data_IF_334212898919
#
_entry.id   IF_334212898919
#
_cell.length_a   1.000
_cell.length_b   1.000
_cell.length_c   1.000
_cell.angle_alpha   90.00
_cell.angle_beta   90.00
_cell.angle_gamma   90.00
#
_symmetry.space_group_name_H-M   'P 1'
#
loop_
_entity.id
_entity.type
_entity.pdbx_description
1 polymer ?
#
# COMPACT_ATOMS: atom_id res chain seq x y z
N UNK A 1 15.30 -14.54 11.05
CA UNK A 1 13.54 -13.43 10.46
C UNK A 1 14.23 -13.03 9.41
N UNK A 2 12.80 -12.90 8.32
CA UNK A 2 13.02 -12.03 7.22
C UNK A 2 12.70 -10.40 8.07
N UNK A 3 13.54 -9.25 7.61
CA UNK A 3 13.28 -8.19 8.56
C UNK A 3 12.32 -7.80 8.17
N UNK A 4 11.45 -6.87 8.47
CA UNK A 4 10.07 -6.26 8.71
C UNK A 4 9.93 -4.81 8.09
N UNK A 5 9.41 -4.17 6.88
CA UNK A 5 9.80 -2.85 5.80
C UNK A 5 9.07 -1.82 5.95
N UNK A 6 9.24 -0.71 6.41
CA UNK A 6 8.70 0.37 6.50
C UNK A 6 8.25 1.14 5.52
N UNK A 7 7.25 1.30 4.37
CA UNK A 7 6.77 1.84 3.68
C UNK A 7 6.13 3.13 3.69
N UNK A 8 6.81 4.05 3.30
CA UNK A 8 6.22 5.38 3.08
C UNK A 8 5.09 5.49 1.45
N UNK A 9 3.87 6.04 2.23
CA UNK A 9 2.89 5.76 1.10
C UNK A 9 2.57 7.27 0.47
N UNK A 10 2.46 7.61 -0.73
CA UNK A 10 2.77 8.90 -1.46
C UNK A 10 1.05 9.00 -2.44
N UNK A 11 0.35 9.90 -1.64
CA UNK A 11 -1.12 9.69 -3.08
C UNK A 11 -0.66 10.55 -4.04
N UNK A 12 -0.89 10.67 -5.01
CA UNK A 12 -0.69 11.44 -6.77
C UNK A 12 -1.97 11.58 -6.66
N UNK A 13 -2.37 12.79 -7.37
CA UNK A 13 -3.35 13.85 -7.86
C UNK A 13 -2.46 14.97 -8.74
N UNK A 14 -3.07 14.82 -9.85
CA UNK A 14 -2.73 16.04 -11.05
C UNK A 14 -0.91 15.89 -10.96
N UNK A 15 -0.30 15.07 -10.85
CA UNK A 15 1.07 14.98 -11.05
C UNK A 15 1.48 15.69 -9.71
N UNK A 16 0.81 15.70 -8.47
CA UNK A 16 1.39 16.30 -6.99
C UNK A 16 1.20 15.28 -6.08
N UNK A 17 1.67 15.11 -5.03
CA UNK A 17 1.81 14.59 -4.40
C UNK A 17 0.00 15.17 -2.62
N UNK A 18 -0.40 14.82 -2.87
CA UNK A 18 -1.28 15.02 -1.74
C UNK A 18 -1.58 14.49 -0.66
N UNK A 19 -2.38 14.60 0.45
CA UNK A 19 -2.84 14.40 1.58
C UNK A 19 -4.06 14.60 2.42
N UNK A 20 -5.45 13.53 2.13
CA UNK A 20 -6.46 14.35 2.96
C UNK A 20 -6.36 13.17 3.94
N UNK A 21 -8.00 13.55 4.73
CA UNK A 21 -8.55 12.23 6.00
C UNK A 21 -9.32 11.91 5.21
N UNK A 22 -9.75 10.65 5.37
CA UNK A 22 -10.93 9.77 4.76
C UNK A 22 -10.55 10.00 2.79
N UNK A 23 -10.04 9.80 2.53
CA UNK A 23 -9.85 10.41 1.13
C UNK A 23 -10.37 12.17 0.68
N UNK A 24 -10.50 13.02 1.54
CA UNK A 24 -11.42 13.96 1.66
C UNK A 24 -10.33 15.31 1.90
N UNK A 25 -10.42 16.53 1.98
CA UNK A 25 -9.85 17.67 2.07
C UNK A 25 -7.97 17.32 1.69
N UNK A 26 -7.91 17.02 0.30
CA UNK A 26 -6.60 16.92 0.00
C UNK A 26 -5.57 18.48 0.25
N UNK A 27 -4.64 18.11 0.73
CA UNK A 27 -3.45 19.03 1.07
C UNK A 27 -2.03 18.79 -0.22
N UNK A 28 -2.11 19.69 -0.86
CA UNK A 28 -0.81 19.56 -1.25
C UNK A 28 0.63 19.57 -0.45
N UNK A 29 1.62 18.09 -0.70
CA UNK A 29 2.57 17.76 -0.19
C UNK A 29 3.85 18.02 -0.90
N UNK A 30 3.64 18.11 -2.33
CA UNK A 30 4.97 18.98 -2.94
C UNK A 30 5.26 17.98 -3.86
N UNK A 31 6.42 18.18 -4.79
CA UNK A 31 7.02 17.28 -5.66
C UNK A 31 7.17 15.46 -5.40
N UNK A 32 6.52 14.64 -5.81
CA UNK A 32 6.73 13.27 -5.62
C UNK A 32 8.02 13.07 -5.79
N UNK A 33 8.89 13.65 -6.71
CA UNK A 33 10.06 12.93 -7.22
C UNK A 33 10.93 13.69 -6.50
N UNK A 34 10.80 14.62 -5.41
CA UNK A 34 11.84 15.29 -4.53
C UNK A 34 10.99 14.41 -3.35
N UNK A 35 9.99 14.49 -2.91
CA UNK A 35 9.41 13.15 -1.57
C UNK A 35 9.80 12.33 -1.97
N UNK A 36 10.16 11.28 -2.69
CA UNK A 36 10.19 9.99 -3.00
C UNK A 36 12.00 9.66 -2.91
N UNK A 37 12.90 10.58 -3.49
CA UNK A 37 14.14 10.83 -3.24
C UNK A 37 14.78 10.82 -1.24
N UNK A 38 13.41 11.70 -0.77
CA UNK A 38 14.41 12.04 0.74
C UNK A 38 13.78 10.96 1.48
N UNK A 39 12.73 10.02 1.06
CA UNK A 39 12.52 8.76 2.09
C UNK A 39 13.27 7.97 1.18
N UNK A 40 13.97 7.55 0.32
CA UNK A 40 15.03 6.62 -0.25
C UNK A 40 16.12 7.28 0.91
N UNK A 41 16.72 8.36 0.87
CA UNK A 41 17.90 8.94 1.85
C UNK A 41 17.71 8.81 3.01
N UNK A 42 16.41 8.46 3.72
CA UNK A 42 15.87 8.26 4.91
C UNK A 42 15.79 7.01 5.43
N UNK A 43 16.25 5.88 4.13
CA UNK A 43 16.05 4.56 4.43
C UNK A 43 15.01 3.72 4.12
N UNK A 44 14.26 4.44 4.04
CA UNK A 44 12.79 3.68 3.24
C UNK A 44 13.28 2.30 3.01
N UNK A 45 12.64 1.37 3.25
CA UNK A 45 12.44 0.15 2.45
C UNK A 45 11.69 -0.01 1.12
N UNK A 46 10.63 0.32 1.08
CA UNK A 46 10.06 0.91 -0.38
C UNK A 46 9.34 1.85 -0.42
N UNK A 47 8.52 2.33 -1.73
CA UNK A 47 7.55 3.33 -1.60
C UNK A 47 6.54 2.83 -2.43
N UNK A 48 5.61 3.34 -1.93
CA UNK A 48 3.72 3.21 -2.61
C UNK A 48 3.39 4.25 -3.12
N UNK A 49 3.29 4.64 -4.37
CA UNK A 49 2.69 5.22 -5.19
C UNK A 49 1.01 5.14 -5.29
N UNK A 50 0.34 5.76 -5.14
CA UNK A 50 -1.22 5.71 -5.51
C UNK A 50 -1.70 6.88 -6.45
N UNK A 51 -2.11 6.17 -7.41
CA UNK A 51 -2.75 7.86 -8.09
C UNK A 51 -4.32 7.51 -7.86
N UNK A 52 -4.92 8.42 -6.83
CA UNK A 52 -6.31 8.99 -6.40
C UNK A 52 -7.20 9.29 -7.09
N UNK A 53 -6.55 9.96 -8.76
CA UNK A 53 -7.42 10.46 -9.34
C UNK A 53 -7.98 9.46 -10.94
N UNK A 54 -7.24 8.68 -10.72
CA UNK A 54 -7.17 7.64 -12.20
C UNK A 54 -8.08 7.96 -13.45
N UNK A 55 -8.37 9.15 -13.68
CA UNK A 55 -8.95 9.43 -15.01
C UNK A 55 -8.19 9.28 -16.11
N UNK A 56 -8.93 8.80 -17.45
CA UNK A 56 -8.11 8.32 -18.51
C UNK A 56 -7.33 9.52 -19.14
N UNK A 57 -6.97 10.71 -18.66
CA UNK A 57 -6.30 11.71 -19.38
C UNK A 57 -5.07 12.40 -18.55
N UNK A 58 -5.41 11.67 -16.95
CA UNK A 58 -4.01 11.91 -16.00
C UNK A 58 -2.85 10.43 -15.87
N UNK A 59 -3.37 9.62 -16.95
CA UNK A 59 -2.46 8.63 -17.19
C UNK A 59 -0.99 8.81 -17.44
N UNK A 60 -0.92 9.59 -18.64
CA UNK A 60 0.58 10.22 -19.06
C UNK A 60 1.49 10.72 -18.03
N UNK A 61 0.62 11.20 -17.09
CA UNK A 61 1.58 12.02 -16.05
C UNK A 61 1.72 11.38 -15.03
N UNK A 62 0.62 10.29 -14.27
CA UNK A 62 1.76 9.13 -13.67
C UNK A 62 2.61 8.44 -14.47
N UNK A 63 2.55 7.81 -15.48
CA UNK A 63 3.87 7.32 -16.36
C UNK A 63 5.00 8.15 -15.87
N UNK A 64 5.30 9.30 -16.45
CA UNK A 64 6.30 10.56 -16.36
C UNK A 64 7.08 10.79 -14.97
N UNK A 65 6.03 11.02 -14.15
CA UNK A 65 6.27 10.63 -12.54
C UNK A 65 6.98 9.61 -12.28
N UNK A 66 6.79 8.68 -12.53
CA UNK A 66 7.29 6.90 -12.44
C UNK A 66 9.00 6.91 -13.10
N UNK A 67 8.32 7.29 -14.62
CA UNK A 67 10.08 7.23 -15.13
C UNK A 67 11.24 8.10 -14.47
N UNK A 68 10.67 9.40 -14.16
CA UNK A 68 11.66 10.67 -12.94
C UNK A 68 11.81 9.88 -11.76
N UNK A 69 11.01 9.19 -10.98
CA UNK A 69 11.57 8.71 -9.35
C UNK A 69 12.42 7.33 -9.77
N UNK A 70 12.41 6.72 -10.75
CA UNK A 70 12.83 5.52 -10.74
C UNK A 70 14.56 5.78 -11.94
N UNK A 71 14.61 6.89 -12.02
CA UNK A 71 15.96 7.71 -12.57
C UNK A 71 16.41 7.90 -11.07
N UNK A 72 15.95 7.87 -10.08
CA UNK A 72 16.59 8.91 -8.62
C UNK A 72 16.63 8.17 -7.52
N UNK A 73 15.75 7.14 -7.51
CA UNK A 73 15.24 6.25 -6.22
C UNK A 73 15.52 4.71 -6.33
N UNK A 74 16.11 4.05 -5.58
CA UNK A 74 17.22 2.57 -5.66
C UNK A 74 16.32 1.62 -4.74
N UNK A 75 14.84 2.23 -4.16
CA UNK A 75 14.36 1.24 -3.26
C UNK A 75 13.25 1.10 -3.99
N UNK A 76 12.55 -0.35 -3.98
CA UNK A 76 11.39 -0.65 -4.77
C UNK A 76 10.11 0.22 -4.95
N UNK A 77 9.65 0.42 -5.90
CA UNK A 77 8.74 1.17 -5.89
C UNK A 77 7.04 0.26 -6.37
N UNK A 78 6.41 0.54 -5.51
CA UNK A 78 4.70 -0.23 -6.05
C UNK A 78 3.85 0.95 -6.31
N UNK A 79 3.12 0.84 -7.78
CA UNK A 79 2.44 1.86 -8.25
C UNK A 79 1.16 1.19 -8.05
N UNK A 80 0.04 1.75 -7.91
CA UNK A 80 -1.49 1.76 -8.17
C UNK A 80 -2.45 2.86 -8.58
N UNK A 81 -3.47 2.14 -9.05
CA UNK A 81 -4.68 3.32 -9.47
C UNK A 81 -4.75 3.11 -10.73
N UNK A 82 -5.79 2.96 -11.63
CA UNK A 82 -5.97 3.03 -12.67
C UNK A 82 -6.06 1.69 -13.64
N UNK A 83 -5.03 0.97 -12.72
CA UNK A 83 -4.96 -0.53 -13.53
C UNK A 83 -6.41 -1.70 -13.81
N UNK A 84 -6.71 -1.42 -15.15
CA UNK A 84 -7.99 -2.39 -15.72
C UNK A 84 -7.80 -3.38 -16.78
N UNK A 85 -6.51 -3.30 -17.29
CA UNK A 85 -5.80 -4.61 -18.05
C UNK A 85 -4.73 -5.38 -17.90
N UNK A 86 -4.30 -6.45 -18.04
CA UNK A 86 -2.44 -6.71 -18.36
C UNK A 86 -1.79 -5.50 -18.67
N UNK A 87 -2.11 -5.10 -20.21
CA UNK A 87 -1.07 -4.03 -20.82
C UNK A 87 -0.98 -3.08 -19.66
N UNK A 88 -1.72 -2.31 -18.79
CA UNK A 88 -1.64 -1.69 -17.64
C UNK A 88 -0.50 -1.84 -16.60
N UNK A 89 -0.40 -3.34 -16.12
CA UNK A 89 0.47 -3.87 -15.82
C UNK A 89 2.07 -3.26 -16.42
N UNK A 90 1.88 -3.83 -17.44
CA UNK A 90 2.68 -3.91 -18.25
C UNK A 90 3.51 -2.08 -18.18
N UNK A 91 2.91 -1.65 -18.67
CA UNK A 91 3.44 0.29 -18.94
C UNK A 91 3.86 0.58 -17.68
N UNK A 92 3.29 0.17 -16.65
CA UNK A 92 3.70 0.82 -15.36
C UNK A 92 5.42 0.01 -14.88
N UNK A 93 5.26 -1.02 -15.20
CA UNK A 93 6.81 -2.03 -14.93
C UNK A 93 7.59 -1.26 -16.26
N UNK A 94 7.13 -1.40 -17.40
CA UNK A 94 8.02 -0.85 -18.58
C UNK A 94 8.54 0.98 -17.81
N UNK A 95 8.10 1.67 -17.56
CA UNK A 95 7.74 3.11 -16.70
C UNK A 95 8.47 3.06 -15.70
N UNK A 96 9.26 1.84 -15.20
CA UNK A 96 10.14 1.85 -13.98
C UNK A 96 9.48 1.33 -12.33
N UNK A 97 8.25 0.95 -12.46
CA UNK A 97 7.91 0.42 -11.34
C UNK A 97 8.09 -1.45 -11.00
N UNK A 98 8.62 -1.49 -9.96
CA UNK A 98 8.64 -2.75 -9.55
C UNK A 98 7.37 -3.55 -9.00
N UNK A 99 6.53 -2.98 -8.51
CA UNK A 99 5.42 -3.82 -8.30
C UNK A 99 4.18 -2.95 -8.74
N UNK A 100 3.00 -3.19 -9.20
CA UNK A 100 2.14 -2.95 -9.32
C UNK A 100 0.75 -3.25 -8.77
N UNK A 101 -0.01 -2.60 -7.71
CA UNK A 101 -1.02 -2.36 -6.84
C UNK A 101 -2.57 -2.75 -7.51
N UNK A 102 -3.13 -3.23 -7.45
CA UNK A 102 -4.52 -3.95 -8.34
C UNK A 102 -5.34 -3.72 -7.21
N UNK A 103 -6.64 -3.08 -7.36
CA UNK A 103 -7.89 -2.73 -6.30
C UNK A 103 -9.18 -3.56 -7.27
N UNK A 104 -10.14 -2.38 -7.19
CA UNK A 104 -11.43 -2.67 -8.07
C UNK A 104 -11.44 -3.06 -9.16
N UNK A 105 -10.04 -3.31 -9.84
CA UNK A 105 -10.32 -3.97 -10.87
C UNK A 105 -10.05 -5.88 -10.73
N UNK A 106 -9.17 -5.95 -9.63
CA UNK A 106 -9.26 -7.28 -9.27
C UNK A 106 -10.59 -7.98 -8.86
N UNK A 107 -11.59 -7.29 -8.25
CA UNK A 107 -13.02 -7.32 -7.72
C UNK A 107 -13.57 -7.55 -8.83
N UNK A 108 -13.59 -6.99 -10.10
CA UNK A 108 -14.76 -6.89 -10.94
C UNK A 108 -13.93 -8.17 -11.88
N UNK A 109 -13.03 -8.48 -12.33
CA UNK A 109 -12.16 -9.17 -13.14
C UNK A 109 -11.12 -9.65 -12.33
N UNK A 110 -11.41 -10.89 -11.67
CA UNK A 110 -10.38 -11.48 -10.68
C UNK A 110 -9.44 -12.31 -11.14
N UNK A 111 -9.73 -12.89 -12.66
CA UNK A 111 -8.58 -13.14 -13.63
C UNK A 111 -7.75 -12.41 -14.13
N UNK A 112 -7.33 -10.84 -13.69
CA UNK A 112 -6.69 -10.02 -14.36
C UNK A 112 -5.70 -10.24 -13.32
N UNK A 113 -5.57 -10.90 -12.17
CA UNK A 113 -4.11 -11.05 -11.08
C UNK A 113 -4.02 -11.84 -11.92
N UNK A 114 -4.48 -13.11 -11.93
CA UNK A 114 -3.86 -14.58 -12.13
C UNK A 114 -3.11 -14.69 -13.52
N UNK A 115 -3.55 -13.05 -14.44
CA UNK A 115 -3.27 -13.34 -16.40
C UNK A 115 -2.18 -12.93 -15.92
N UNK A 116 -2.09 -11.52 -14.87
CA UNK A 116 -0.80 -10.72 -14.65
C UNK A 116 0.31 -11.08 -13.50
N UNK A 117 0.22 -12.38 -13.04
CA UNK A 117 0.72 -13.05 -12.10
C UNK A 117 1.97 -14.25 -13.20
N UNK A 118 0.87 -14.79 -14.09
CA UNK A 118 1.48 -15.73 -14.84
C UNK A 118 2.22 -14.94 -16.40
N UNK A 119 2.09 -13.86 -16.06
CA UNK A 119 2.79 -13.42 -17.48
C UNK A 119 4.55 -12.45 -16.61
N UNK A 120 4.13 -11.81 -15.46
CA UNK A 120 5.36 -10.99 -14.82
C UNK A 120 5.75 -11.41 -13.62
N UNK A 121 5.40 -12.37 -13.14
CA UNK A 121 5.59 -12.99 -11.93
C UNK A 121 4.78 -12.31 -10.62
N UNK A 122 4.36 -13.43 -9.89
CA UNK A 122 3.96 -13.13 -8.75
C UNK A 122 4.62 -11.87 -7.74
N UNK A 123 5.43 -11.45 -7.93
CA UNK A 123 6.36 -11.04 -7.36
C UNK A 123 6.08 -9.77 -7.13
N UNK A 124 5.20 -9.04 -8.74
CA UNK A 124 4.85 -8.16 -9.32
C UNK A 124 3.81 -7.65 -8.78
N UNK A 125 2.97 -8.78 -8.35
CA UNK A 125 1.52 -7.92 -7.98
C UNK A 125 1.19 -8.13 -7.04
N UNK A 126 0.66 -6.93 -6.08
CA UNK A 126 0.18 -6.27 -4.83
C UNK A 126 -1.27 -6.40 -5.53
N UNK A 127 -2.31 -6.88 -4.07
CA UNK A 127 -3.68 -6.78 -4.15
C UNK A 127 -3.71 -5.47 -3.16
N UNK A 128 -4.42 -5.02 -3.58
CA UNK A 128 -4.93 -3.90 -2.47
C UNK A 128 -6.40 -4.01 -2.09
N UNK A 129 -6.46 -4.25 -0.85
CA UNK A 129 -7.65 -4.56 -0.21
C UNK A 129 -8.19 -3.44 1.08
N UNK A 130 -9.26 -2.62 0.85
CA UNK A 130 -10.12 -2.05 1.41
C UNK A 130 -10.92 -2.40 2.16
N UNK A 131 -10.92 -2.97 3.40
CA UNK A 131 -11.80 -3.18 4.16
C UNK A 131 -12.45 -2.89 5.11
N UNK A 132 -13.89 -3.22 5.63
CA UNK A 132 -14.59 -2.12 6.79
C UNK A 132 -15.43 -2.85 7.61
N UNK A 133 -14.95 -3.06 8.99
CA UNK A 133 -16.01 -3.81 9.47
C UNK A 133 -17.53 -3.44 9.47
N UNK A 134 -17.66 -4.78 9.78
CA UNK A 134 -19.44 -4.54 9.17
C UNK A 134 -19.69 -5.53 10.42
N UNK A 135 -19.40 -6.16 11.48
CA UNK A 135 -19.79 -7.04 12.52
C UNK A 135 -18.29 -7.48 13.52
N UNK A 136 -19.02 -8.16 14.70
CA UNK A 136 -17.59 -8.32 15.11
C UNK A 136 -17.01 -9.71 14.35
N UNK A 137 -15.11 -9.12 14.37
CA UNK A 137 -14.65 -10.13 13.85
C UNK A 137 -14.71 -10.43 12.20
N UNK A 138 -15.54 -9.58 11.56
CA UNK A 138 -15.99 -9.46 10.21
C UNK A 138 -15.97 -8.21 9.20
N UNK A 139 -14.95 -8.34 8.31
CA UNK A 139 -14.83 -7.53 7.60
C UNK A 139 -15.15 -7.50 6.03
N UNK A 140 -15.19 -6.91 5.26
CA UNK A 140 -16.04 -6.28 3.87
C UNK A 140 -15.11 -5.86 2.84
N UNK A 141 -15.24 -6.68 1.98
CA UNK A 141 -14.39 -5.24 0.64
C UNK A 141 -14.83 -4.31 0.16
N UNK A 142 -14.55 -3.38 0.23
CA UNK A 142 -14.42 -1.80 -0.65
C UNK A 142 -13.76 -1.83 -1.71
N UNK A 143 -14.62 -1.05 -2.53
CA UNK A 143 -14.16 -0.33 -4.14
C UNK A 143 -14.19 0.70 -4.40
N UNK A 144 -13.62 1.56 -5.47
CA UNK A 144 -14.00 2.85 -5.89
C UNK A 144 -13.57 3.79 -4.71
N UNK A 145 -12.34 3.35 -3.90
CA UNK A 145 -11.99 3.68 -3.12
C UNK A 145 -12.79 4.40 -1.42
N UNK A 146 -13.27 2.73 -1.25
CA UNK A 146 -14.39 2.91 -0.19
C UNK A 146 -15.63 3.20 -0.44
N UNK A 147 -15.88 3.33 -1.26
CA UNK A 147 -17.27 4.26 -1.79
C UNK A 147 -18.62 3.13 -2.00
N UNK A 148 -18.02 1.72 -2.60
CA UNK A 148 -18.82 0.91 -2.95
C UNK A 148 -18.50 -0.55 -2.07
N UNK A 149 -19.90 -1.08 -1.60
CA UNK A 149 -19.76 -2.34 -1.13
C UNK A 149 -19.75 -3.66 -1.81
N UNK A 150 -19.01 -4.25 -1.36
CA UNK A 150 -19.41 -5.90 -2.17
C UNK A 150 -19.86 -6.82 -2.28
N UNK A 151 -20.05 -6.77 -0.72
CA UNK A 151 -20.62 -8.54 0.01
C UNK A 151 -19.45 -9.05 0.13
N UNK A 152 -17.98 -9.02 -0.24
CA UNK A 152 -17.00 -9.92 -0.43
C UNK A 152 -16.40 -9.87 1.30
N UNK A 153 -16.03 -11.04 2.03
CA UNK A 153 -15.55 -11.17 2.98
C UNK A 153 -14.22 -11.23 2.88
N UNK A 154 -13.41 -10.05 3.61
CA UNK A 154 -12.16 -9.59 3.56
C UNK A 154 -11.04 -10.57 3.63
N UNK A 155 -11.05 -11.66 4.02
CA UNK A 155 -10.38 -12.59 4.24
C UNK A 155 -9.90 -13.60 3.11
N UNK A 156 -11.45 -13.64 2.88
CA UNK A 156 -12.10 -15.12 2.11
C UNK A 156 -11.25 -14.23 1.04
N UNK A 157 -11.64 -13.11 0.43
CA UNK A 157 -11.31 -12.50 -0.57
C UNK A 157 -9.75 -12.50 -0.67
N UNK A 158 -8.96 -12.53 0.70
CA UNK A 158 -7.46 -12.50 0.57
C UNK A 158 -6.49 -13.89 -0.29
N UNK A 159 -7.40 -14.86 0.73
CA UNK A 159 -6.83 -16.14 0.28
C UNK A 159 -7.34 -16.48 -1.22
N UNK A 160 -8.35 -16.14 -2.16
CA UNK A 160 -8.49 -15.83 -3.30
C UNK A 160 -7.26 -15.23 -4.08
N UNK A 161 -7.25 -14.01 -3.17
CA UNK A 161 -5.84 -13.29 -3.96
C UNK A 161 -4.91 -14.23 -4.35
N UNK A 162 -4.68 -14.37 -3.19
CA UNK A 162 -3.42 -15.14 -2.99
C UNK A 162 -3.11 -16.26 -4.07
N UNK A 163 -4.60 -17.49 -4.12
CA UNK A 163 -4.87 -18.30 -4.91
C UNK A 163 -4.19 -18.25 -6.43
N UNK A 164 -5.06 -17.06 -6.76
CA UNK A 164 -4.84 -16.31 -8.62
C UNK A 164 -3.58 -16.18 -8.58
N UNK A 165 -2.36 -15.75 -7.54
CA UNK A 165 -0.69 -15.56 -7.69
C UNK A 165 -0.67 -14.40 -7.20
N UNK A 166 -1.47 -13.82 -6.73
CA UNK A 166 -1.05 -12.25 -5.41
C UNK A 166 0.13 -12.56 -5.41
N UNK A 167 1.26 -12.20 -5.35
CA UNK A 167 2.75 -11.65 -4.35
C UNK A 167 2.66 -11.57 -2.91
N UNK A 168 1.62 -10.48 -3.11
CA UNK A 168 1.70 -9.61 -2.10
C UNK A 168 0.50 -9.24 -1.33
N UNK A 169 -0.68 -9.10 0.04
CA UNK A 169 -1.41 -7.66 0.18
C UNK A 169 -1.32 -6.56 0.46
N UNK A 170 -2.37 -5.34 -0.12
CA UNK A 170 -2.08 -4.47 0.83
C UNK A 170 -3.27 -4.63 1.49
N UNK A 171 -3.14 -4.19 2.56
CA UNK A 171 -4.64 -4.37 3.18
C UNK A 171 -4.85 -2.59 4.25
N UNK A 172 -5.72 -2.26 4.16
CA UNK A 172 -5.60 -0.69 4.20
C UNK A 172 -7.59 -1.12 5.01
N UNK A 173 -7.43 -0.92 6.73
CA UNK A 173 -8.55 -0.82 7.60
C UNK A 173 -9.31 1.11 7.28
N UNK A 174 -10.57 0.67 6.49
CA UNK A 174 -11.18 2.08 6.34
C UNK A 174 -11.46 2.36 7.69
N UNK A 175 -12.15 1.72 8.40
CA UNK A 175 -12.24 2.39 9.78
C UNK A 175 -11.08 3.11 10.54
N UNK A 176 -9.75 2.58 10.42
CA UNK A 176 -8.81 3.09 10.95
C UNK A 176 -8.15 4.60 10.40
N UNK A 177 -8.38 4.60 8.59
CA UNK A 177 -7.41 5.16 7.88
C UNK A 177 -8.12 6.84 8.50
N UNK A 178 -6.68 7.50 8.33
CA UNK A 178 -6.63 9.07 8.85
C UNK A 178 -7.05 9.25 10.72
N UNK A 179 -7.82 8.40 11.18
CA UNK A 179 -7.75 8.16 12.46
C UNK A 179 -6.58 8.67 13.60
N UNK A 180 -5.70 8.14 12.83
CA UNK A 180 -4.36 8.25 13.89
C UNK A 180 -4.45 6.89 15.40
N UNK A 181 -5.20 6.55 15.44
CA UNK A 181 -5.35 5.70 16.56
C UNK A 181 -4.56 4.26 16.31
N UNK A 182 -4.14 3.82 15.73
CA UNK A 182 -3.65 2.55 15.32
C UNK A 182 -3.71 2.00 13.92
N UNK A 183 -3.21 0.51 13.68
CA UNK A 183 -3.66 -0.10 12.94
C UNK A 183 -4.96 -1.16 13.15
N UNK A 184 -6.16 -1.29 12.21
CA UNK A 184 -7.42 -2.36 12.68
C UNK A 184 -6.32 -3.90 13.27
N UNK A 185 -5.35 -4.27 14.23
CA UNK A 185 -5.18 -5.27 14.45
C UNK A 185 -5.83 -6.49 14.72
N UNK A 186 -6.93 -6.59 14.71
CA UNK A 186 -8.01 -7.77 14.81
C UNK A 186 -7.86 -8.26 13.34
N UNK A 187 -8.13 -7.24 12.30
CA UNK A 187 -8.34 -7.30 10.92
C UNK A 187 -6.98 -7.30 10.14
N UNK A 188 -5.99 -7.21 10.74
CA UNK A 188 -4.67 -7.60 10.63
C UNK A 188 -4.08 -8.75 10.47
N UNK A 189 -4.64 -9.22 11.69
CA UNK A 189 -3.90 -10.53 12.35
C UNK A 189 -5.14 -12.25 11.35
N UNK A 190 -6.38 -11.47 11.02
CA UNK A 190 -7.10 -12.53 10.87
C UNK A 190 -6.58 -12.90 9.33
N UNK A 191 -6.27 -11.52 8.64
CA UNK A 191 -5.65 -11.67 7.03
C UNK A 191 -4.28 -12.62 7.26
N UNK A 192 -3.16 -12.22 8.17
CA UNK A 192 -2.08 -12.97 8.17
C UNK A 192 -1.68 -13.77 8.30
N UNK A 193 -2.70 -14.48 9.67
CA UNK A 193 -3.18 -15.91 9.91
C UNK A 193 -3.33 -16.53 8.83
N UNK A 194 -4.23 -15.96 7.69
CA UNK A 194 -4.65 -16.93 6.75
C UNK A 194 -4.46 -17.29 5.68
N UNK A 195 -2.89 -16.17 5.32
CA UNK A 195 -2.05 -16.20 4.42
C UNK A 195 -0.49 -16.93 4.23
N UNK A 196 0.08 -17.55 3.34
CA UNK A 196 1.76 -17.46 3.12
C UNK A 196 2.16 -16.40 2.23
N UNK A 197 1.68 -15.56 1.98
CA UNK A 197 2.46 -14.03 1.04
C UNK A 197 2.48 -13.21 2.30
N UNK A 198 3.70 -11.90 2.04
CA UNK A 198 3.27 -11.01 2.95
C UNK A 198 2.43 -10.05 2.76
N UNK A 199 2.10 -9.96 3.84
CA UNK A 199 0.88 -8.60 4.40
C UNK A 199 1.72 -7.27 4.80
N UNK A 200 1.08 -6.61 4.05
CA UNK A 200 1.33 -4.77 4.20
C UNK A 200 0.05 -3.94 4.99
N UNK A 201 0.42 -3.82 6.53
CA UNK A 201 -0.58 -3.29 7.04
C UNK A 201 -0.86 -1.84 6.86
N UNK A 202 -2.29 -1.27 6.65
CA UNK A 202 -2.63 -0.07 6.24
C UNK A 202 -3.55 0.92 7.11
N UNK A 203 -3.45 2.33 7.06
CA UNK A 203 -4.66 2.92 7.74
C UNK A 203 -4.71 2.81 9.33
N UNK A 204 -4.56 4.12 9.29
CA UNK A 204 -4.50 4.77 11.33
C UNK A 204 -3.16 4.91 12.03
N UNK A 205 -2.05 4.63 10.74
CA UNK A 205 -0.41 5.12 12.01
C UNK A 205 -0.62 6.54 12.61
N UNK A 206 -0.62 6.84 13.61
CA UNK A 206 -0.47 8.28 14.57
C UNK A 206 1.00 8.15 15.29
N UNK A 207 1.37 6.97 15.59
CA UNK A 207 2.74 7.18 16.21
C UNK A 207 3.65 6.07 16.08
N UNK A 208 5.03 5.78 16.49
CA UNK A 208 5.53 4.60 16.55
C UNK A 208 5.46 3.69 17.18
N UNK A 209 4.48 3.84 18.00
CA UNK A 209 4.25 2.27 19.17
C UNK A 209 2.90 1.34 17.66
N UNK A 210 1.99 2.39 16.86
CA UNK A 210 1.57 1.35 16.35
C UNK A 210 2.10 0.92 15.09
N UNK A 211 3.22 1.10 14.41
CA UNK A 211 4.12 0.25 13.78
C UNK A 211 4.60 -0.89 14.50
N UNK A 212 5.26 -0.93 15.54
CA UNK A 212 5.52 -2.04 15.98
C UNK A 212 4.52 -2.86 16.62
N UNK A 213 2.86 -2.39 16.96
CA UNK A 213 1.83 -3.04 17.32
C UNK A 213 1.59 -3.95 15.84
N UNK A 214 1.24 -3.35 14.73
CA UNK A 214 1.12 -3.40 13.48
C UNK A 214 2.25 -5.26 13.10
N UNK A 215 3.23 -4.84 13.50
CA UNK A 215 4.51 -6.29 13.19
C UNK A 215 4.01 -7.39 14.00
N UNK A 216 4.15 -6.88 15.58
CA UNK A 216 4.04 -7.60 16.79
C UNK A 216 2.93 -8.72 17.35
N UNK A 217 1.96 -7.77 17.55
CA UNK A 217 0.17 -7.92 17.65
C UNK A 217 -0.55 -8.68 15.99
N UNK A 218 -0.52 -7.33 14.94
CA UNK A 218 -1.24 -8.04 13.76
C UNK A 218 -0.33 -9.04 12.83
N UNK A 219 0.64 -8.89 13.13
CA UNK A 219 1.57 -10.25 12.56
C UNK A 219 2.27 -9.68 11.11
N UNK A 220 1.68 -8.67 10.58
CA UNK A 220 1.98 -8.21 9.64
C UNK A 220 3.65 -8.06 9.40
N UNK A 221 3.93 -8.42 7.80
CA UNK A 221 5.39 -8.44 6.96
C UNK A 221 5.81 -6.90 6.69
N UNK A 222 5.07 -5.96 6.20
CA UNK A 222 5.14 -4.56 6.26
C UNK A 222 4.49 -3.46 6.52
N UNK A 223 4.60 -1.89 7.05
CA UNK A 223 4.01 -1.20 7.83
C UNK A 223 3.90 0.03 6.66
N UNK A 224 2.73 0.69 6.40
CA UNK A 224 2.41 1.28 5.77
C UNK A 224 2.29 2.25 5.84
N UNK A 225 2.88 3.70 5.87
CA UNK A 225 2.49 5.06 6.79
C UNK A 225 2.60 5.87 5.91
N UNK A 226 1.47 7.32 5.99
CA UNK A 226 1.75 8.67 5.10
C UNK A 226 2.12 9.96 5.72
N UNK A 227 1.12 10.04 6.87
CA UNK A 227 0.70 11.28 7.45
C UNK A 227 1.88 11.72 8.19
N UNK A 228 2.49 10.64 9.15
CA UNK A 228 3.48 11.03 9.85
C UNK A 228 5.33 11.25 9.25
N UNK A 229 4.61 10.55 8.40
CA UNK A 229 6.44 11.00 7.48
C UNK A 229 6.22 12.52 6.56
N UNK A 230 4.98 12.66 5.87
CA UNK A 230 4.83 13.81 5.16
C UNK A 230 4.95 14.82 6.15
N UNK A 231 4.04 14.49 6.93
CA UNK A 231 4.12 16.05 8.19
C UNK A 231 5.17 16.30 9.12
N UNK A 232 6.10 15.19 9.35
CA UNK A 232 7.73 15.38 9.35
C UNK A 232 7.60 15.02 10.82
N UNK A 233 6.56 14.20 11.37
CA UNK A 233 6.09 14.30 12.88
C UNK A 233 7.48 13.20 13.08
N UNK A 234 7.57 12.22 12.51
CA UNK A 234 8.64 11.42 12.37
C UNK A 234 9.88 10.87 11.33
N UNK A 235 11.06 10.57 11.19
CA UNK A 235 11.46 10.20 10.09
C UNK A 235 11.23 8.85 9.55
N UNK A 236 11.74 8.29 8.63
CA UNK A 236 11.80 6.63 8.38
C UNK A 236 12.80 6.30 9.41
N UNK A 237 14.19 6.32 9.47
CA UNK A 237 14.84 6.26 10.76
C UNK A 237 14.58 6.15 11.94
N UNK A 238 14.28 7.43 12.44
CA UNK A 238 13.33 6.84 13.77
C UNK A 238 12.68 5.73 13.93
N UNK A 239 11.60 5.42 12.76
CA UNK A 239 10.64 4.51 13.06
C UNK A 239 11.38 3.32 13.20
N UNK A 240 12.35 3.18 12.01
CA UNK A 240 13.33 1.47 11.93
C UNK A 240 14.07 1.80 13.39
N UNK A 241 14.87 3.04 13.68
CA UNK A 241 15.22 2.53 15.44
C UNK A 241 14.28 1.98 16.52
N UNK A 242 12.69 2.97 16.34
CA UNK A 242 12.51 2.15 17.55
C UNK A 242 11.65 0.88 17.34
N UNK A 243 11.66 0.65 16.05
CA UNK A 243 11.11 -1.14 15.74
C UNK A 243 12.25 -1.76 16.15
N UNK A 244 13.40 -1.52 16.13
CA UNK A 244 14.77 -2.25 16.38
C UNK A 244 14.86 -2.52 18.24
N UNK A 245 14.60 -1.25 18.70
CA UNK A 245 14.28 -1.67 20.14
C UNK A 245 13.39 -2.28 20.97
N UNK A 246 11.81 -2.50 19.89
CA UNK A 246 10.92 -3.01 20.58
C UNK A 246 11.47 -4.56 20.03
N UNK A 247 13.28 -4.99 19.28
CA UNK A 247 12.78 -6.50 19.44
C UNK A 247 12.41 -6.90 17.75
N UNK A 248 11.84 -5.64 16.96
CA UNK A 248 11.76 -6.08 15.84
C UNK A 248 12.74 -6.43 14.78
N UNK A 249 13.04 -7.21 13.64
CA UNK A 249 14.47 -7.39 12.49
C UNK A 249 13.70 -6.19 11.92
N UNK A 250 14.73 -5.13 11.55
CA UNK A 250 14.43 -4.39 10.72
C UNK A 250 16.03 -3.79 9.47
N UNK A 251 15.92 -3.42 8.56
CA UNK A 251 17.26 -2.72 8.23
C UNK A 251 17.35 -1.54 8.62
N UNK A 252 18.82 -1.22 9.29
CA UNK A 252 18.71 0.00 9.85
C UNK A 252 19.68 0.47 8.93
#
# INVERSE_FOLDING_TARGET
MLAKRIIPCLDVTSGRVVKGVSFVELRDSGDPVEIARRYDEQGADELTFLDITASSDDRNIIFHIIEKVAEQVFIPLTVGGGVRAVQDVRNLLNAGADKVSINTSAVTNPQLVADAAGRYGSQCIVVAIDAKQVGPGKWEVFTHGGRKATGLDAVEWAKKMQTLGAGEILLTSMDQDGQKKGFDLGLTRAVTDALEIPVIASGGVGNLQHLADGVKIGGADAVLAASIFHFGEYTVQQAKSYMAQQGIEVRL
#
